data_IF_780665797540
#
_entry.id   IF_780665797540
#
_cell.length_a   1.000
_cell.length_b   1.000
_cell.length_c   1.000
_cell.angle_alpha   90.00
_cell.angle_beta   90.00
_cell.angle_gamma   90.00
#
_symmetry.space_group_name_H-M   'P 1'
#
loop_
_entity.id
_entity.type
_entity.pdbx_description
1 polymer ?
#
# COMPACT_ATOMS: atom_id res chain seq x y z
N UNK A 1 -0.52 12.36 -5.19
CA UNK A 1 -1.65 12.18 -5.80
C UNK A 1 -2.24 11.06 -5.59
N UNK A 2 -1.47 10.06 -5.83
CA UNK A 2 -2.09 8.47 -5.62
C UNK A 2 -2.99 8.29 -4.80
N UNK A 3 -2.22 8.45 -3.05
CA UNK A 3 -2.69 7.72 -2.43
C UNK A 3 -4.05 8.22 -1.54
N UNK A 4 -3.90 9.77 -1.81
CA UNK A 4 -5.94 10.16 -1.70
C UNK A 4 -6.43 9.24 -2.82
N UNK A 5 -6.52 9.26 -4.10
CA UNK A 5 -7.11 8.82 -4.99
C UNK A 5 -7.55 7.36 -4.85
N UNK A 6 -6.87 6.36 -4.26
CA UNK A 6 -6.49 5.16 -4.19
C UNK A 6 -7.76 4.66 -2.47
N UNK A 7 -7.17 5.86 -1.64
CA UNK A 7 -7.73 5.52 -0.23
C UNK A 7 -9.24 5.83 -0.56
N UNK A 8 -9.41 6.96 -1.10
CA UNK A 8 -11.01 7.07 -1.39
C UNK A 8 -12.04 6.41 -2.74
N UNK A 9 -11.12 5.93 -2.99
CA UNK A 9 -11.89 4.60 -4.08
C UNK A 9 -11.86 3.04 -3.44
N UNK A 10 -11.53 3.60 -1.71
CA UNK A 10 -11.78 2.22 -1.20
C UNK A 10 -10.78 1.09 -0.55
N UNK A 11 -9.42 1.63 -1.74
CA UNK A 11 -8.18 0.15 -1.48
C UNK A 11 -7.48 1.08 -0.50
N UNK A 12 -6.18 0.20 -0.52
CA UNK A 12 -5.12 0.30 0.69
C UNK A 12 -3.76 0.90 -0.52
N UNK A 13 -3.11 1.90 0.74
CA UNK A 13 -1.87 2.16 0.10
C UNK A 13 -0.58 1.93 1.78
N UNK A 14 0.43 1.34 1.08
CA UNK A 14 1.70 1.54 2.01
C UNK A 14 2.73 1.47 1.15
N UNK A 15 3.99 1.54 2.09
CA UNK A 15 5.04 1.31 1.80
C UNK A 15 5.24 -0.16 1.57
N UNK A 16 6.57 -1.21 1.74
CA UNK A 16 6.82 -1.91 1.64
C UNK A 16 7.24 -2.70 3.24
N UNK A 17 7.54 -1.76 3.74
CA UNK A 17 7.40 -2.21 5.02
C UNK A 17 5.60 -1.90 5.76
N UNK A 18 4.57 -1.85 5.05
CA UNK A 18 3.49 -1.94 5.68
C UNK A 18 2.83 -0.75 6.11
N UNK A 19 3.76 0.48 6.37
CA UNK A 19 3.36 1.65 7.31
C UNK A 19 2.98 2.51 5.61
N UNK A 20 1.69 3.55 5.84
CA UNK A 20 0.93 4.66 5.18
C UNK A 20 1.91 5.66 4.92
N UNK A 21 3.53 5.60 4.19
CA UNK A 21 3.96 6.68 3.88
C UNK A 21 3.95 6.99 2.69
N UNK A 22 4.12 8.15 2.20
CA UNK A 22 4.78 8.56 0.81
C UNK A 22 5.92 9.14 0.05
N UNK A 23 7.12 8.71 2.15
CA UNK A 23 8.13 9.40 1.75
C UNK A 23 9.14 8.31 1.72
N UNK A 24 8.20 7.24 1.05
CA UNK A 24 9.41 6.06 0.64
C UNK A 24 9.73 5.63 -0.54
N UNK A 25 10.90 5.32 -0.98
CA UNK A 25 11.30 4.88 -2.50
C UNK A 25 10.28 4.00 -3.18
N UNK A 26 9.04 3.81 -2.26
CA UNK A 26 8.14 2.26 -2.49
C UNK A 26 7.13 2.45 -2.27
N UNK A 27 5.99 1.57 -2.93
CA UNK A 27 4.86 1.80 -2.60
C UNK A 27 4.09 0.32 -2.93
N UNK A 28 3.09 0.14 -2.12
CA UNK A 28 1.88 -1.30 -2.58
C UNK A 28 0.79 -0.66 -2.69
N UNK A 29 -0.07 -0.53 -3.44
CA UNK A 29 -1.24 -0.15 -3.78
C UNK A 29 -1.88 -1.26 -4.18
N UNK A 30 -3.45 -1.92 -3.70
CA UNK A 30 -4.47 -2.94 -3.98
C UNK A 30 -5.78 -2.58 -3.45
N UNK A 31 -7.23 -3.44 -3.87
CA UNK A 31 -7.84 -3.11 -3.18
C UNK A 31 -8.18 -3.38 -2.05
N UNK A 32 -7.45 -3.22 -1.67
CA UNK A 32 -7.58 -3.86 0.01
C UNK A 32 -7.17 -5.37 0.49
N UNK A 33 -8.16 -6.00 -0.01
CA UNK A 33 -8.02 -7.69 0.23
C UNK A 33 -7.07 -8.54 -0.06
N UNK A 34 -6.25 -8.00 -0.89
CA UNK A 34 -4.96 -8.89 -1.03
C UNK A 34 -3.41 -8.03 -0.37
N UNK A 35 -3.97 -7.02 -0.08
CA UNK A 35 -2.90 -5.86 0.67
C UNK A 35 -1.59 -6.43 1.32
N UNK A 36 -2.00 -7.17 2.42
CA UNK A 36 -1.48 -8.08 4.25
C UNK A 36 -1.09 -8.81 3.30
N UNK A 37 -1.04 -9.59 2.29
CA UNK A 37 -0.59 -11.12 1.73
C UNK A 37 0.60 -10.50 1.10
N UNK A 38 0.03 -9.43 0.17
CA UNK A 38 1.53 -8.82 -1.08
C UNK A 38 2.47 -8.27 -0.07
N UNK A 39 2.43 -7.44 1.29
CA UNK A 39 3.35 -6.66 2.17
C UNK A 39 3.99 -7.57 2.73
N UNK A 40 3.37 -8.64 3.10
CA UNK A 40 3.98 -9.91 4.19
C UNK A 40 5.25 -10.46 2.87
N UNK A 41 4.68 -10.67 1.64
CA UNK A 41 5.88 -11.71 0.45
C UNK A 41 6.53 -10.88 0.06
N UNK A 42 6.86 -8.98 0.55
CA UNK A 42 7.72 -8.32 0.25
C UNK A 42 8.52 -8.20 1.46
N UNK A 43 8.02 -8.43 2.57
CA UNK A 43 8.89 -8.78 3.93
C UNK A 43 9.86 -9.58 3.99
N UNK A 44 9.39 -10.77 3.46
CA UNK A 44 10.10 -11.88 3.46
C UNK A 44 9.58 -13.13 4.91
#
# INVERSE_FOLDING_TARGET
ATKILVTEAGGRFSDFAGSPSIYTGNAVISNGRVHDAVVNILRG
#
